data_IF_698261256148
#
_entry.id   IF_698261256148
#
_cell.length_a   1.000
_cell.length_b   1.000
_cell.length_c   1.000
_cell.angle_alpha   90.00
_cell.angle_beta   90.00
_cell.angle_gamma   90.00
#
_symmetry.space_group_name_H-M   'P 1'
#
loop_
_entity.id
_entity.type
_entity.pdbx_description
1 polymer ?
#
# COMPACT_ATOMS: atom_id res chain seq x y z
N UNK A 1 0.93 21.59 0.46
CA UNK A 1 1.29 20.58 1.26
C UNK A 1 0.80 19.11 0.80
N UNK A 2 1.05 18.48 0.64
CA UNK A 2 0.65 16.58 -0.14
C UNK A 2 0.22 16.62 1.65
N UNK A 3 -1.30 15.86 0.91
CA UNK A 3 -1.72 14.70 2.37
C UNK A 3 -1.24 13.64 1.84
N UNK A 4 -1.17 12.68 3.58
CA UNK A 4 -0.11 11.48 3.67
C UNK A 4 -1.47 10.54 3.34
N UNK A 5 -0.98 9.08 2.98
CA UNK A 5 -1.91 8.46 2.60
C UNK A 5 -1.63 7.20 2.85
N UNK A 6 -2.22 6.11 3.42
CA UNK A 6 -1.57 4.88 4.23
C UNK A 6 -2.42 3.44 3.86
N UNK A 7 -1.63 2.97 2.54
CA UNK A 7 -2.66 1.57 2.27
C UNK A 7 -2.46 0.19 3.28
N UNK A 8 -3.44 -0.11 3.69
CA UNK A 8 -2.86 -1.21 4.59
C UNK A 8 -4.05 -2.38 4.12
N UNK A 9 -3.15 -3.67 3.98
CA UNK A 9 -3.70 -4.87 3.86
C UNK A 9 -3.05 -6.12 4.32
N UNK A 10 -2.88 -7.29 4.21
CA UNK A 10 -2.52 -8.37 5.51
C UNK A 10 -1.33 -8.30 5.13
N UNK A 11 -0.77 -8.55 3.55
CA UNK A 11 0.40 -9.33 3.24
C UNK A 11 1.30 -7.66 2.88
N UNK A 12 0.67 -6.83 2.54
CA UNK A 12 1.39 -5.76 1.60
C UNK A 12 1.93 -6.17 0.68
N UNK A 13 1.17 -7.41 -0.30
CA UNK A 13 2.03 -7.64 -1.39
C UNK A 13 1.75 -7.75 -3.02
N UNK A 14 0.27 -7.44 -3.10
CA UNK A 14 -0.88 -6.77 -3.87
C UNK A 14 -1.60 -5.60 -3.67
N UNK A 15 -2.35 -5.44 -3.16
CA UNK A 15 -3.73 -4.77 -3.26
C UNK A 15 -3.27 -3.30 -2.48
N UNK A 16 -2.36 -3.59 -1.72
CA UNK A 16 -1.78 -1.77 -1.08
C UNK A 16 -0.79 -1.26 -2.23
N UNK A 17 -0.02 -2.46 -2.34
CA UNK A 17 1.54 -2.23 -3.29
C UNK A 17 0.80 -1.73 -4.52
N UNK A 18 -0.06 -2.13 -5.28
CA UNK A 18 -0.84 -0.87 -6.64
C UNK A 18 -1.08 0.05 -5.95
N UNK A 19 -2.49 0.11 -4.88
CA UNK A 19 -2.72 1.20 -4.72
C UNK A 19 -1.77 2.49 -4.06
N UNK A 20 -0.83 2.27 -3.58
CA UNK A 20 0.41 3.01 -3.66
C UNK A 20 0.93 3.37 -4.53
N UNK A 21 1.42 3.06 -5.84
CA UNK A 21 1.65 3.18 -6.78
C UNK A 21 1.04 3.63 -7.52
N UNK A 22 -0.33 3.37 -7.70
CA UNK A 22 -1.46 4.00 -8.25
C UNK A 22 -1.69 5.63 -8.09
N UNK A 23 -2.18 5.75 -6.87
CA UNK A 23 -2.11 7.20 -6.38
C UNK A 23 -1.15 8.15 -5.98
N UNK A 24 0.25 7.56 -6.42
CA UNK A 24 1.52 8.27 -6.77
C UNK A 24 1.54 8.77 -8.11
N UNK A 25 1.16 7.46 -9.02
CA UNK A 25 0.77 8.05 -10.34
C UNK A 25 -0.34 9.09 -11.02
N UNK A 26 -1.33 9.01 -10.33
CA UNK A 26 -2.35 9.47 -10.71
C UNK A 26 -2.42 10.96 -9.95
N UNK A 27 -2.03 10.98 -9.17
CA UNK A 27 -2.42 12.16 -8.23
C UNK A 27 -1.02 12.32 -7.24
N UNK A 28 -0.01 12.14 -7.51
CA UNK A 28 1.80 12.67 -6.76
C UNK A 28 1.65 14.00 -6.46
N UNK A 29 1.11 14.70 -7.04
CA UNK A 29 1.11 16.25 -6.78
C UNK A 29 0.54 16.92 -5.61
N UNK A 30 -0.72 15.88 -5.27
CA UNK A 30 -1.94 16.23 -3.69
C UNK A 30 -1.54 15.39 -2.78
N UNK A 31 -0.81 14.26 -3.06
CA UNK A 31 -1.22 12.74 -2.09
C UNK A 31 0.91 12.27 -2.37
N UNK A 32 1.19 11.96 -0.67
CA UNK A 32 1.98 11.22 -0.60
C UNK A 32 1.33 9.88 0.06
N UNK A 33 1.49 8.86 -1.10
CA UNK A 33 1.13 7.24 -0.57
C UNK A 33 2.27 6.59 0.00
N UNK A 34 1.56 5.74 1.03
CA UNK A 34 2.65 4.71 1.27
C UNK A 34 1.87 3.24 1.75
N UNK A 35 2.26 2.09 1.87
CA UNK A 35 1.68 0.71 2.21
C UNK A 35 2.46 0.53 2.89
N UNK A 36 1.67 -0.20 3.76
CA UNK A 36 2.20 -1.52 5.18
C UNK A 36 1.02 -2.60 5.07
N UNK A 37 1.52 -3.73 5.27
CA UNK A 37 0.50 -4.83 6.34
C UNK A 37 0.88 -5.66 7.67
N UNK A 38 -0.38 -6.01 8.17
CA UNK A 38 0.16 -6.48 9.37
C UNK A 38 1.47 -7.98 9.46
N UNK A 39 1.17 -8.89 8.43
CA UNK A 39 1.96 -10.12 8.10
C UNK A 39 2.34 -9.92 6.77
N UNK A 40 3.41 -9.10 6.46
CA UNK A 40 4.62 -9.01 5.03
C UNK A 40 4.97 -10.23 4.43
N UNK A 41 4.34 -10.62 3.21
CA UNK A 41 4.63 -11.96 2.30
C UNK A 41 5.44 -11.42 1.50
N UNK A 42 6.33 -10.40 1.00
CA UNK A 42 6.94 -10.11 -0.16
C UNK A 42 5.62 -9.41 -1.17
N UNK A 43 6.71 -8.97 -2.32
CA UNK A 43 5.88 -8.71 -3.17
C UNK A 43 5.39 -9.57 -4.07
N UNK A 44 4.10 -9.32 -4.62
CA UNK A 44 3.58 -10.75 -5.37
C UNK A 44 3.72 -10.33 -6.90
N UNK A 45 4.45 -11.47 -7.60
CA UNK A 45 5.08 -11.23 -9.02
C UNK A 45 3.82 -10.84 -10.23
N UNK A 46 2.60 -11.26 -9.97
CA UNK A 46 1.49 -10.87 -10.40
C UNK A 46 1.09 -8.98 -10.14
N UNK A 47 1.93 -8.60 -9.24
CA UNK A 47 1.53 -6.88 -9.18
C UNK A 47 2.58 -6.29 -9.87
N UNK A 48 3.87 -6.84 -10.01
CA UNK A 48 5.06 -6.51 -10.72
C UNK A 48 5.03 -6.52 -12.27
N UNK A 49 3.95 -7.68 -12.64
CA UNK A 49 3.27 -7.49 -13.97
C UNK A 49 2.19 -7.09 -14.09
N UNK A 50 1.48 -6.47 -13.31
CA UNK A 50 -0.17 -5.40 -13.89
C UNK A 50 0.29 -4.23 -13.68
N UNK A 51 1.87 -3.76 -12.59
CA UNK A 51 2.19 -2.35 -12.22
C UNK A 51 3.12 -1.99 -13.74
N UNK A 52 3.18 -2.87 -14.49
CA UNK A 52 4.37 -3.18 -15.68
C UNK A 52 3.15 -2.47 -16.89
N UNK A 53 1.95 -3.02 -16.99
CA UNK A 53 0.78 -3.02 -18.13
C UNK A 53 0.48 -1.26 -18.20
N UNK A 54 0.62 -1.15 -16.85
CA UNK A 54 0.23 0.70 -16.52
C UNK A 54 1.46 1.80 -16.78
N UNK A 55 2.72 1.08 -16.74
CA UNK A 55 3.68 1.66 -17.00
C UNK A 55 4.62 1.98 -15.55
N UNK A 56 4.18 1.06 -14.90
CA UNK A 56 5.10 1.94 -13.26
C UNK A 56 6.06 0.44 -12.81
N UNK A 57 6.90 0.95 -12.55
CA UNK A 57 7.78 -0.25 -12.48
C UNK A 57 7.90 0.33 -10.21
N UNK A 58 7.04 -1.60 -10.06
CA UNK A 58 7.04 -1.72 -8.05
C UNK A 58 8.19 -2.30 -7.71
N UNK A 59 9.16 -3.18 -8.57
CA UNK A 59 10.18 -4.06 -8.05
C UNK A 59 10.98 -3.47 -7.02
N UNK A 60 11.19 -2.08 -7.20
CA UNK A 60 11.86 -1.32 -6.06
C UNK A 60 11.21 -1.09 -4.45
N UNK A 61 9.59 -1.13 -4.75
CA UNK A 61 8.46 -1.19 -3.39
C UNK A 61 9.24 -2.11 -2.69
N UNK A 62 8.54 -2.15 -1.46
CA UNK A 62 9.04 -3.16 -0.13
C UNK A 62 7.72 -3.03 0.20
N UNK A 63 8.06 -4.88 0.32
CA UNK A 63 6.45 -5.45 1.28
C UNK A 63 7.43 -5.20 2.94
N UNK A 64 6.52 -4.75 3.77
CA UNK A 64 7.28 -3.79 5.20
C UNK A 64 5.91 -3.91 6.11
N UNK A 65 5.97 -4.17 7.25
CA UNK A 65 5.28 -4.26 8.63
C UNK A 65 4.80 -2.61 9.02
N UNK A 66 3.58 -2.74 9.17
CA UNK A 66 3.02 -1.54 10.05
C UNK A 66 4.04 -0.18 10.88
N UNK A 67 4.25 -1.32 11.54
CA UNK A 67 5.08 -0.85 12.35
C UNK A 67 6.29 0.58 12.03
N UNK A 68 6.49 -0.11 10.85
CA UNK A 68 7.68 0.86 9.85
C UNK A 68 6.85 2.10 9.95
N UNK A 69 5.63 1.98 9.76
CA UNK A 69 4.81 3.30 9.09
C UNK A 69 4.48 3.93 10.69
N UNK A 70 4.30 3.46 11.86
CA UNK A 70 4.08 4.21 13.09
C UNK A 70 4.36 5.32 13.63
N UNK A 71 5.64 5.59 13.27
CA UNK A 71 6.31 6.91 13.62
C UNK A 71 6.45 8.34 12.63
N UNK A 72 4.90 8.07 11.73
CA UNK A 72 4.77 9.06 10.45
C UNK A 72 3.04 9.66 10.52
N UNK A 73 3.04 10.65 10.56
CA UNK A 73 1.33 11.22 10.59
C UNK A 73 0.71 10.94 9.45
N UNK A 74 -0.13 10.82 9.20
CA UNK A 74 -1.20 10.12 8.15
C UNK A 74 -2.45 10.64 8.81
N UNK A 75 -2.88 11.58 7.02
CA UNK A 75 -4.22 12.07 6.84
C UNK A 75 -5.12 11.14 7.06
N UNK A 76 -4.67 10.02 6.15
CA UNK A 76 -5.90 9.19 5.85
C UNK A 76 -5.13 7.63 5.71
N UNK A 77 -5.89 6.77 6.30
CA UNK A 77 -5.68 5.23 6.29
C UNK A 77 -6.47 4.46 5.57
N UNK A 78 -6.32 3.94 4.41
CA UNK A 78 -7.08 2.77 3.74
C UNK A 78 -7.46 1.50 3.64
N UNK A 79 -8.00 0.58 4.71
CA UNK A 79 -7.99 -0.61 4.83
C UNK A 79 -8.58 -1.38 3.36
N UNK A 80 -8.01 -1.89 2.73
CA UNK A 80 -8.04 -3.10 2.19
C UNK A 80 -7.75 -4.62 2.40
N UNK A 81 -8.82 -4.77 2.72
CA UNK A 81 -8.86 -6.09 4.04
C UNK A 81 -10.71 -6.82 3.62
N UNK A 82 -10.76 -7.46 3.18
CA UNK A 82 -11.97 -8.13 3.48
C UNK A 82 -12.83 -7.55 4.61
N UNK A 83 -14.15 -7.68 4.64
CA UNK A 83 -14.40 -7.12 6.07
C UNK A 83 -14.53 -8.53 7.09
N UNK A 84 -14.03 -7.36 8.04
CA UNK A 84 -13.85 -8.49 9.14
C UNK A 84 -14.76 -8.48 9.98
N UNK A 85 -14.69 -10.11 10.21
CA UNK A 85 -16.04 -10.57 10.93
C UNK A 85 -16.31 -10.45 12.23
N UNK A 86 -17.11 -10.61 12.59
CA UNK A 86 -16.93 -9.93 14.23
C UNK A 86 -16.26 -11.50 15.28
N UNK A 87 -15.13 -11.05 15.64
CA UNK A 87 -14.11 -11.43 16.38
C UNK A 87 -13.04 -11.75 16.25
N UNK A 88 -12.51 -10.83 15.27
CA UNK A 88 -11.43 -10.54 14.37
C UNK A 88 -10.53 -9.69 15.15
N UNK A 89 -9.65 -9.97 16.49
CA UNK A 89 -8.92 -9.11 17.33
C UNK A 89 -7.71 -9.42 17.32
#
# INVERSE_FOLDING_TARGET
MKKRVLFLCTGNSARSQMAEALLGLIAGDHFEASSAGTHPAGLNPVTVEAMQDVGVDVRQYRSKHVNACMRQPFDYVIKLLPPSLPGDC
#
